data_IF_642434430093
#
_entry.id   IF_642434430093
#
_cell.length_a   1.000
_cell.length_b   1.000
_cell.length_c   1.000
_cell.angle_alpha   90.00
_cell.angle_beta   90.00
_cell.angle_gamma   90.00
#
_symmetry.space_group_name_H-M   'P 1'
#
loop_
_entity.id
_entity.type
_entity.pdbx_description
1 polymer ?
#
# COMPACT_ATOMS: atom_id res chain seq x y z
N UNK A 1 3.07 7.93 17.87
CA UNK A 1 2.81 7.11 19.32
C UNK A 1 1.54 5.67 19.48
N UNK A 2 0.54 6.00 18.77
CA UNK A 2 -0.16 5.16 18.19
C UNK A 2 0.70 3.82 18.12
N UNK A 3 1.02 3.79 16.72
CA UNK A 3 2.10 2.37 16.24
C UNK A 3 2.82 1.80 16.68
N UNK A 4 3.89 2.58 17.82
CA UNK A 4 4.68 1.79 19.09
C UNK A 4 4.12 1.31 20.49
N UNK A 5 2.85 1.20 19.77
CA UNK A 5 2.04 0.46 20.79
C UNK A 5 1.40 -0.61 20.76
N UNK A 6 1.63 -1.40 19.52
CA UNK A 6 1.10 -2.38 18.75
C UNK A 6 0.00 -2.35 17.90
N UNK A 7 -0.47 -0.74 18.10
CA UNK A 7 -1.67 -0.54 16.97
C UNK A 7 -1.27 -0.32 15.44
N UNK A 8 -1.80 -1.65 14.78
CA UNK A 8 -1.43 -1.63 13.38
C UNK A 8 -2.48 -0.42 12.63
N UNK A 9 -1.81 -0.20 11.38
CA UNK A 9 -2.23 1.15 10.53
C UNK A 9 -2.89 0.26 8.93
N UNK A 10 -3.79 0.87 8.57
CA UNK A 10 -4.19 0.75 7.33
C UNK A 10 -4.16 2.44 7.17
N UNK A 11 -3.05 2.68 6.35
CA UNK A 11 -2.97 3.98 5.72
C UNK A 11 -2.92 4.05 3.83
N UNK A 12 -4.31 4.68 3.29
CA UNK A 12 -4.27 5.08 2.07
C UNK A 12 -3.64 7.08 1.96
N UNK A 13 -2.88 6.52 0.70
CA UNK A 13 -2.61 7.89 0.25
C UNK A 13 -2.98 8.10 -1.18
N UNK A 14 -3.15 9.21 -1.49
CA UNK A 14 -3.75 9.72 -3.40
C UNK A 14 -2.58 10.45 -3.61
N UNK A 15 -3.00 11.28 -4.96
CA UNK A 15 -2.15 12.07 -5.44
C UNK A 15 -1.21 13.31 -4.59
N UNK A 16 -0.66 13.59 -5.12
CA UNK A 16 0.12 15.23 -4.48
C UNK A 16 -1.21 16.23 -5.37
N UNK A 17 -1.68 17.16 -3.92
CA UNK A 17 -1.00 17.15 -2.90
C UNK A 17 -1.64 16.90 -1.64
N UNK A 18 -2.72 16.27 -2.03
CA UNK A 18 -3.41 14.69 -0.96
C UNK A 18 -2.18 13.99 -0.20
N UNK A 19 -1.29 13.67 -0.52
CA UNK A 19 -0.48 13.05 0.37
C UNK A 19 -0.03 13.85 1.68
N UNK A 20 0.13 15.01 2.08
CA UNK A 20 0.50 15.78 3.01
C UNK A 20 0.21 15.03 4.65
N UNK A 21 -0.80 14.28 4.66
CA UNK A 21 -0.60 13.88 6.20
C UNK A 21 0.19 12.72 6.19
N UNK A 22 -0.31 11.51 5.01
CA UNK A 22 0.34 10.49 4.70
C UNK A 22 2.07 10.46 5.09
N UNK A 23 2.24 11.11 4.06
CA UNK A 23 3.92 11.43 4.14
C UNK A 23 4.43 12.27 5.78
N UNK A 24 3.73 13.20 6.38
CA UNK A 24 3.88 13.26 7.38
C UNK A 24 4.18 12.20 8.61
N UNK A 25 3.06 11.56 8.57
CA UNK A 25 3.34 10.57 9.31
C UNK A 25 4.73 9.45 9.16
N UNK A 26 4.40 9.30 7.80
CA UNK A 26 5.43 8.36 7.56
C UNK A 26 7.02 8.72 7.42
N UNK A 27 7.11 9.69 7.34
CA UNK A 27 8.81 10.71 6.97
C UNK A 27 9.06 10.97 9.25
N UNK A 28 8.15 11.30 9.82
CA UNK A 28 8.08 11.29 11.57
C UNK A 28 8.74 9.65 12.11
N UNK A 29 8.09 8.57 11.05
CA UNK A 29 7.91 7.12 11.58
C UNK A 29 9.64 6.55 11.02
N UNK A 30 9.18 6.19 9.84
CA UNK A 30 10.04 5.72 8.61
C UNK A 30 10.91 6.21 8.30
N UNK A 31 11.61 7.74 8.21
CA UNK A 31 12.06 8.62 7.20
C UNK A 31 11.35 8.31 5.55
N UNK A 32 10.69 7.90 5.25
CA UNK A 32 9.62 7.82 3.95
C UNK A 32 8.80 8.92 3.64
N UNK A 33 8.31 9.49 2.64
CA UNK A 33 7.45 10.08 1.92
C UNK A 33 6.55 9.76 0.86
N UNK A 34 5.65 10.11 1.03
CA UNK A 34 4.67 9.78 -0.83
C UNK A 34 4.59 11.03 -1.69
N UNK A 35 4.77 10.55 -2.89
CA UNK A 35 4.77 11.29 -4.02
C UNK A 35 3.73 10.99 -4.94
N UNK A 36 3.62 11.84 -6.06
CA UNK A 36 2.79 11.50 -7.39
C UNK A 36 1.99 12.15 -7.62
N UNK A 37 1.30 11.90 -8.86
CA UNK A 37 -0.45 12.55 -9.92
C UNK A 37 -0.46 11.45 -10.86
N UNK A 38 -0.21 9.98 -10.71
CA UNK A 38 -0.24 9.22 -12.08
C UNK A 38 -1.67 9.00 -11.74
N UNK A 39 -2.12 9.48 -13.58
CA UNK A 39 -3.49 8.64 -13.65
C UNK A 39 -3.84 7.46 -13.79
N UNK A 40 -4.09 6.64 -12.83
CA UNK A 40 -4.26 6.02 -13.08
C UNK A 40 -5.55 4.64 -13.78
N UNK A 41 -6.60 4.48 -13.10
CA UNK A 41 -7.88 3.72 -13.41
C UNK A 41 -7.42 2.42 -14.49
N UNK A 42 -6.16 1.43 -13.86
CA UNK A 42 -6.40 -0.04 -14.39
C UNK A 42 -6.84 -0.76 -12.97
N UNK A 43 -6.55 -2.00 -13.77
CA UNK A 43 -6.82 -3.12 -13.03
C UNK A 43 -5.85 -3.85 -12.86
N UNK A 44 -5.31 -4.15 -11.67
CA UNK A 44 -3.72 -4.78 -11.73
C UNK A 44 -4.39 -6.33 -11.18
N UNK A 45 -3.83 -7.34 -11.66
CA UNK A 45 -3.46 -8.71 -12.00
C UNK A 45 -2.86 -9.57 -11.10
N UNK A 46 -2.99 -10.38 -10.56
CA UNK A 46 -1.89 -11.58 -9.49
C UNK A 46 -1.38 -11.89 -10.23
N UNK A 47 -0.22 -12.32 -10.18
CA UNK A 47 1.17 -13.25 -9.93
C UNK A 47 1.92 -13.53 -9.13
N UNK A 48 2.00 -14.51 -9.20
CA UNK A 48 3.30 -15.21 -8.04
C UNK A 48 4.23 -13.73 -7.45
N UNK A 49 5.06 -13.91 -8.58
CA UNK A 49 5.91 -12.66 -8.22
C UNK A 49 5.68 -11.26 -8.56
N UNK A 50 4.22 -11.31 -9.03
CA UNK A 50 3.53 -9.63 -9.45
C UNK A 50 3.95 -8.63 -9.09
N UNK A 51 4.47 -8.31 -7.72
CA UNK A 51 5.05 -7.03 -6.87
C UNK A 51 6.27 -6.73 -7.46
N UNK A 52 6.73 -7.24 -8.52
CA UNK A 52 7.92 -6.87 -8.96
C UNK A 52 7.70 -6.43 -10.90
N UNK A 53 6.58 -6.65 -11.42
CA UNK A 53 6.20 -6.58 -12.45
C UNK A 53 4.93 -5.28 -12.28
N UNK A 54 5.01 -3.64 -13.21
CA UNK A 54 3.89 -3.02 -13.76
C UNK A 54 2.55 -3.87 -13.61
N UNK A 55 1.42 -3.22 -13.44
CA UNK A 55 -0.20 -3.45 -13.53
C UNK A 55 -0.53 -5.55 -12.62
N UNK A 56 1.16 -5.31 -11.54
CA UNK A 56 0.83 -6.83 -10.83
C UNK A 56 0.50 -6.42 -9.54
N UNK A 57 0.14 -7.79 -8.94
CA UNK A 57 0.38 -7.55 -7.21
C UNK A 57 0.51 -9.32 -7.22
N UNK A 58 1.55 -9.27 -6.41
CA UNK A 58 2.11 -10.77 -5.72
C UNK A 58 1.61 -11.44 -4.89
N UNK A 59 2.12 -12.78 -4.59
CA UNK A 59 1.42 -13.52 -3.40
C UNK A 59 1.89 -13.01 -1.95
N UNK A 60 0.44 -12.57 -1.61
CA UNK A 60 0.37 -11.93 0.15
C UNK A 60 -0.56 -12.11 0.82
N UNK A 61 -0.90 -12.15 1.97
CA UNK A 61 -1.91 -12.73 2.55
C UNK A 61 -3.53 -11.58 2.46
N UNK A 62 -3.12 -10.44 2.45
CA UNK A 62 -4.05 -9.50 1.98
C UNK A 62 -5.02 -9.81 0.27
N UNK A 63 -4.18 -10.37 -0.34
CA UNK A 63 -4.88 -10.57 -1.89
C UNK A 63 -5.17 -12.15 -2.10
N UNK A 64 -5.68 -12.69 -0.60
CA UNK A 64 -5.99 -14.22 -0.66
C UNK A 64 -7.24 -14.21 -1.51
N UNK A 65 -7.43 -14.93 -2.24
CA UNK A 65 -8.94 -15.35 -3.08
C UNK A 65 -9.60 -13.69 -4.26
N UNK A 66 -8.20 -13.29 -4.35
CA UNK A 66 -8.03 -11.72 -5.10
C UNK A 66 -7.64 -12.55 -6.52
N UNK A 67 -8.19 -11.99 -7.13
CA UNK A 67 -7.36 -12.11 -9.07
C UNK A 67 -7.24 -11.00 -9.46
N UNK A 68 -8.14 -9.82 -9.55
CA UNK A 68 -7.88 -8.43 -9.98
C UNK A 68 -8.09 -7.32 -8.98
N UNK A 69 -7.43 -6.20 -8.80
CA UNK A 69 -7.97 -5.11 -8.07
C UNK A 69 -7.55 -4.16 -8.96
N UNK A 70 -8.32 -2.77 -8.43
CA UNK A 70 -8.63 -1.59 -8.87
C UNK A 70 -7.44 -0.48 -8.38
N UNK A 71 -6.45 -0.31 -9.36
CA UNK A 71 -5.63 0.32 -8.07
C UNK A 71 -5.84 1.78 -8.54
N UNK A 72 -6.94 2.71 -8.54
CA UNK A 72 -7.49 3.75 -8.31
C UNK A 72 -7.24 4.59 -9.67
N UNK A 73 -7.92 6.09 -9.16
CA UNK A 73 -8.21 6.62 -10.74
C UNK A 73 -6.42 7.53 -10.59
N UNK A 74 -5.97 7.88 -9.56
CA UNK A 74 -4.90 8.95 -8.85
C UNK A 74 -4.63 8.00 -7.93
N UNK A 75 -3.35 7.63 -8.64
CA UNK A 75 -1.98 7.16 -7.46
C UNK A 75 -0.90 7.72 -7.43
N UNK A 76 -0.58 7.56 -5.98
CA UNK A 76 1.52 8.16 -5.47
C UNK A 76 1.70 6.86 -5.63
N UNK A 77 3.27 6.98 -4.78
CA UNK A 77 4.03 5.93 -4.75
C UNK A 77 5.10 6.55 -3.45
N UNK A 78 5.54 5.41 -2.88
CA UNK A 78 6.87 6.06 -1.56
C UNK A 78 7.98 6.11 -2.13
N UNK A 79 8.49 7.41 -1.43
CA UNK A 79 9.76 7.76 -2.12
C UNK A 79 10.70 7.89 -0.44
N UNK A 80 11.81 6.86 -1.12
CA UNK A 80 12.73 6.45 -0.07
C UNK A 80 14.10 7.16 -0.27
N UNK A 81 14.70 7.84 1.37
CA UNK A 81 15.75 8.56 1.30
C UNK A 81 16.74 7.93 1.58
N UNK A 82 16.71 6.91 1.78
CA UNK A 82 17.97 5.91 1.96
C UNK A 82 17.91 4.78 1.72
N UNK A 83 18.75 4.03 1.49
CA UNK A 83 18.68 2.59 1.63
C UNK A 83 18.02 1.61 2.40
N UNK A 84 18.43 2.02 3.99
CA UNK A 84 17.30 1.75 5.27
C UNK A 84 16.21 1.48 4.89
N UNK A 85 15.67 2.69 4.70
CA UNK A 85 14.54 3.19 4.44
C UNK A 85 13.68 2.44 3.62
N UNK A 86 14.32 1.46 2.45
CA UNK A 86 13.80 1.04 1.72
C UNK A 86 13.76 -0.14 2.04
N UNK A 87 14.33 -0.80 3.00
CA UNK A 87 14.40 -1.71 3.34
C UNK A 87 13.40 -2.44 4.57
N UNK A 88 12.68 -1.19 5.02
CA UNK A 88 11.96 -1.35 6.34
C UNK A 88 10.59 -1.84 5.20
N UNK A 89 9.81 -1.52 4.00
CA UNK A 89 8.81 -1.73 3.62
C UNK A 89 8.94 -2.77 2.19
N UNK A 90 8.37 -3.54 2.48
CA UNK A 90 8.28 -5.00 1.26
C UNK A 90 7.23 -4.46 0.25
N UNK A 91 7.53 -4.43 -0.58
CA UNK A 91 6.51 -3.70 -1.71
C UNK A 91 5.26 -5.17 -2.39
N UNK A 92 4.09 -5.35 -2.21
CA UNK A 92 3.66 -6.34 -2.40
C UNK A 92 2.43 -5.86 -4.06
N UNK A 93 2.53 -4.56 -4.48
CA UNK A 93 2.09 -4.06 -5.81
C UNK A 93 2.68 -3.49 -6.52
N UNK A 94 2.62 -3.81 -7.56
CA UNK A 94 3.03 -2.15 -8.52
C UNK A 94 2.41 -1.60 -9.51
N UNK A 95 1.72 -0.58 -9.19
CA UNK A 95 0.87 0.39 -10.07
C UNK A 95 1.28 -0.04 -11.50
N UNK A 96 0.30 0.33 -12.38
CA UNK A 96 0.51 0.74 -14.04
C UNK A 96 1.38 1.41 -14.84
N UNK A 97 2.17 2.41 -13.41
CA UNK A 97 2.98 3.17 -14.11
C UNK A 97 4.41 3.02 -13.71
N UNK A 98 4.53 1.44 -13.06
CA UNK A 98 5.52 1.07 -13.01
C UNK A 98 6.07 1.26 -11.17
N UNK A 99 5.17 1.94 -10.27
CA UNK A 99 5.72 2.20 -9.18
C UNK A 99 5.27 1.49 -7.81
N UNK A 100 5.45 1.18 -6.90
CA UNK A 100 5.02 0.26 -5.61
C UNK A 100 3.50 1.38 -5.38
N UNK A 101 2.57 0.53 -5.45
CA UNK A 101 1.44 0.74 -5.28
C UNK A 101 0.56 0.55 -4.16
N UNK A 102 1.16 -1.10 -3.63
CA UNK A 102 0.85 -1.38 -2.17
C UNK A 102 2.43 -1.68 -1.31
N UNK A 103 2.43 -1.01 -0.35
CA UNK A 103 3.68 -1.95 0.70
C UNK A 103 3.01 -2.03 2.18
N UNK A 104 3.68 -2.90 2.98
CA UNK A 104 3.39 -3.34 3.99
C UNK A 104 4.90 -3.16 4.35
N UNK A 105 4.69 -2.89 5.93
CA UNK A 105 6.02 -2.61 6.93
C UNK A 105 4.92 -4.12 7.92
N UNK A 106 6.03 -5.27 7.87
CA UNK A 106 5.33 -6.43 9.14
C UNK A 106 6.74 -6.53 10.00
N UNK A 107 6.59 -6.01 11.20
CA UNK A 107 7.70 -6.15 12.22
C UNK A 107 7.70 -7.55 12.62
N UNK A 108 9.07 -7.56 13.32
CA UNK A 108 9.28 -8.85 14.30
C UNK A 108 8.76 -9.05 14.93
N UNK A 109 8.06 -10.91 15.13
CA UNK A 109 7.04 -10.32 16.78
C UNK A 109 7.44 -10.55 18.46
N UNK A 110 9.48 -10.19 18.12
CA UNK A 110 9.52 -9.55 19.29
C UNK A 110 9.34 -7.64 19.24
N UNK A 111 9.14 -7.05 17.90
CA UNK A 111 8.83 -5.79 18.14
C UNK A 111 7.48 -5.24 19.24
N UNK A 112 7.35 -4.30 19.19
CA UNK A 112 6.16 -3.56 19.91
C UNK A 112 6.08 -2.52 19.15
N UNK A 113 5.86 -3.04 17.74
CA UNK A 113 5.46 -1.90 16.58
C UNK A 113 4.44 -2.43 16.51
N UNK A 114 3.10 -2.59 15.53
CA UNK A 114 2.18 -2.80 14.57
C UNK A 114 2.90 -2.69 13.49
N UNK A 115 1.76 -4.03 12.49
CA UNK A 115 1.69 -3.74 11.24
C UNK A 115 1.12 -2.66 10.50
N UNK A 116 1.73 -2.49 9.54
CA UNK A 116 1.49 -1.11 8.92
C UNK A 116 1.05 -1.72 7.21
N UNK A 117 -0.18 -1.41 6.51
CA UNK A 117 -0.22 -1.66 5.17
C UNK A 117 -0.38 -0.08 4.79
N UNK A 118 0.59 0.41 3.84
CA UNK A 118 0.53 1.75 2.68
C UNK A 118 -0.16 1.24 1.42
N UNK A 119 -1.94 1.86 1.71
CA UNK A 119 -2.01 1.96 -0.25
C UNK A 119 -1.97 2.92 -0.98
N UNK A 120 -1.19 3.21 -2.18
CA UNK A 120 -1.41 4.68 -3.18
C UNK A 120 -1.88 4.89 -3.84
N UNK A 121 -3.48 4.52 -3.50
CA UNK A 121 -4.46 4.69 -4.30
C UNK A 121 -5.56 4.87 -3.89
N UNK A 122 -5.70 5.66 -2.95
CA UNK A 122 -7.21 5.78 -2.54
C UNK A 122 -8.68 5.95 -2.95
N UNK A 123 -8.38 6.41 -4.22
CA UNK A 123 -9.86 6.48 -5.29
C UNK A 123 -10.36 5.17 -5.57
N UNK A 124 -10.01 3.88 -5.09
CA UNK A 124 -10.78 2.80 -5.34
C UNK A 124 -11.46 2.34 -4.20
N UNK A 125 -11.45 3.34 -2.95
CA UNK A 125 -12.13 3.04 -1.93
C UNK A 125 -13.77 3.78 -2.19
N UNK A 126 -13.83 4.85 -3.21
CA UNK A 126 -14.68 5.77 -3.60
C UNK A 126 -15.47 5.35 -4.95
N UNK A 127 -14.60 5.02 -5.69
CA UNK A 127 -14.78 4.46 -7.69
C UNK A 127 -14.77 3.10 -7.64
N UNK A 128 -15.49 2.35 -8.15
CA UNK A 128 -15.54 1.38 -8.08
C UNK A 128 -15.11 0.18 -7.54
N UNK A 129 -15.75 0.71 -5.88
CA UNK A 129 -15.41 -0.23 -5.11
C UNK A 129 -15.83 -1.56 -5.04
N UNK A 130 -17.20 -1.90 -5.55
CA UNK A 130 -17.70 -3.24 -6.04
C UNK A 130 -17.16 -3.97 -6.72
N UNK A 131 -16.10 -3.66 -7.69
CA UNK A 131 -15.21 -3.81 -8.48
C UNK A 131 -13.87 -4.68 -8.64
N UNK A 132 -13.70 -5.55 -8.89
CA UNK A 132 -12.17 -6.22 -8.88
C UNK A 132 -11.81 -6.66 -7.19
N UNK A 133 -12.35 -6.99 -6.54
CA UNK A 133 -11.44 -7.59 -5.36
C UNK A 133 -11.59 -6.67 -4.14
N UNK A 134 -11.99 -5.16 -4.60
CA UNK A 134 -11.78 -4.32 -3.37
C UNK A 134 -12.05 -4.16 -1.52
N UNK A 135 -13.86 -4.84 -2.12
CA UNK A 135 -14.63 -4.92 -0.92
C UNK A 135 -13.61 -6.40 0.32
N UNK A 136 -12.52 -7.11 -0.83
CA UNK A 136 -12.63 -8.42 -0.10
C UNK A 136 -11.01 -7.94 0.37
N UNK A 137 -10.27 -7.44 -0.40
CA UNK A 137 -8.63 -6.92 0.01
C UNK A 137 -9.31 -5.94 1.24
N UNK A 138 -10.11 -5.55 1.39
CA UNK A 138 -10.24 -4.35 2.68
C UNK A 138 -10.09 -5.55 4.02
N UNK A 139 -11.42 -6.31 3.68
CA UNK A 139 -11.89 -7.45 4.77
C UNK A 139 -10.28 -8.31 5.13
N UNK A 140 -9.32 -8.51 4.39
CA UNK A 140 -8.34 -9.23 4.09
C UNK A 140 -7.16 -8.34 5.05
N UNK A 141 -7.00 -7.23 4.12
CA UNK A 141 -5.97 -6.26 5.21
C UNK A 141 -6.52 -6.13 6.37
N UNK A 142 -7.64 -5.85 6.72
CA UNK A 142 -8.30 -5.40 7.97
C UNK A 142 -7.54 -6.79 8.68
N UNK A 143 -8.18 -8.63 8.76
CA UNK A 143 -7.57 -9.64 9.29
C UNK A 143 -6.46 -9.44 9.60
N UNK A 144 -5.37 -8.79 7.95
CA UNK A 144 -3.82 -9.27 8.48
C UNK A 144 -3.38 -8.46 9.45
N UNK A 145 -3.73 -6.98 9.47
CA UNK A 145 -3.30 -6.15 10.77
C UNK A 145 -3.51 -6.98 12.23
N UNK A 146 -4.56 -7.46 12.30
CA UNK A 146 -4.26 -7.86 13.58
C UNK A 146 -3.49 -8.65 14.15
#
# INVERSE_FOLDING_TARGET
KLHSSACAIFLFADNTPFVCHASEFLKAKFGITVEGDYYGDKTLTYKENGHQQTGHFGAHEIFTGITNLYEGITICHPVYSTAASREVFTTIATASDGNSSIAVYDPSSTSTEGRLCLDCGFTKLWYKWDSAGTARYIVNASCWLL
#
